data_IF_415328889278
#
_entry.id   IF_415328889278
#
_cell.length_a   1.000
_cell.length_b   1.000
_cell.length_c   1.000
_cell.angle_alpha   90.00
_cell.angle_beta   90.00
_cell.angle_gamma   90.00
#
_symmetry.space_group_name_H-M   'P 1'
#
loop_
_entity.id
_entity.type
_entity.pdbx_description
1 polymer ?
#
# COMPACT_ATOMS: atom_id res chain seq x y z
N UNK A 1 35.46 -4.51 -8.05
CA UNK A 1 35.05 -3.67 -7.03
C UNK A 1 35.15 -3.84 -5.84
N UNK A 2 34.80 -3.19 -4.50
CA UNK A 2 35.02 -4.24 -3.09
C UNK A 2 33.10 -4.70 -3.14
N UNK A 3 32.53 -5.36 -2.83
CA UNK A 3 31.51 -5.76 -2.04
C UNK A 3 30.44 -4.91 -1.09
N UNK A 4 29.27 -5.09 -1.33
CA UNK A 4 28.34 -4.14 -0.36
C UNK A 4 27.03 -4.83 -0.25
N UNK A 5 26.72 -4.63 0.95
CA UNK A 5 25.11 -4.90 1.88
C UNK A 5 24.20 -3.40 1.95
N UNK A 6 23.68 -3.59 1.46
CA UNK A 6 22.50 -1.97 1.61
C UNK A 6 21.32 -2.37 2.05
N UNK A 7 20.72 -1.46 3.02
CA UNK A 7 19.34 -1.45 3.03
C UNK A 7 18.77 -0.61 1.88
N UNK A 8 17.74 -1.36 1.08
CA UNK A 8 16.87 -0.31 0.01
C UNK A 8 15.67 -0.25 0.84
N UNK A 9 15.00 1.08 0.78
CA UNK A 9 13.64 1.68 1.20
C UNK A 9 12.77 1.99 -0.21
N UNK A 10 11.83 1.38 -0.40
CA UNK A 10 10.76 2.04 -1.10
C UNK A 10 9.63 2.47 -0.59
N UNK A 11 9.16 3.74 -1.44
CA UNK A 11 8.32 4.04 -0.99
C UNK A 11 6.65 3.27 -1.57
N UNK A 12 5.86 3.31 -0.61
CA UNK A 12 4.89 2.69 -0.70
C UNK A 12 3.45 3.45 -0.14
N UNK A 13 3.90 4.46 0.10
CA UNK A 13 2.44 5.26 0.78
C UNK A 13 3.20 6.28 1.28
N UNK A 14 1.96 7.34 1.65
CA UNK A 14 1.92 8.09 2.76
C UNK A 14 1.02 8.40 3.82
N UNK A 15 1.17 8.55 4.97
CA UNK A 15 0.16 9.10 5.98
C UNK A 15 0.43 10.16 6.63
N UNK A 16 -0.58 10.87 7.03
CA UNK A 16 -0.71 12.32 7.45
C UNK A 16 1.04 12.89 6.89
N UNK A 17 0.77 13.04 5.81
CA UNK A 17 1.85 13.39 4.91
C UNK A 17 3.37 13.12 4.96
N UNK A 18 3.66 11.76 5.74
CA UNK A 18 4.31 11.30 6.33
C UNK A 18 5.01 9.57 5.51
N UNK A 19 5.53 9.62 4.61
CA UNK A 19 5.96 8.74 3.79
C UNK A 19 6.55 7.42 4.89
N UNK A 20 5.96 6.28 3.82
CA UNK A 20 6.10 5.06 4.65
C UNK A 20 6.53 3.67 3.33
N UNK A 21 7.77 3.15 4.02
CA UNK A 21 8.36 2.47 3.33
C UNK A 21 8.74 0.60 3.92
N UNK A 22 8.79 0.50 2.25
CA UNK A 22 9.18 -1.29 2.46
C UNK A 22 11.02 -1.14 2.23
N UNK A 23 11.25 -2.14 3.20
CA UNK A 23 12.46 -2.75 3.07
C UNK A 23 12.84 -4.18 2.51
N UNK A 24 13.66 -3.61 1.52
CA UNK A 24 14.71 -4.91 0.87
C UNK A 24 16.61 -5.26 1.21
N UNK A 25 16.75 -5.60 1.04
CA UNK A 25 18.48 -6.16 1.48
C UNK A 25 18.57 -6.37 -0.49
N UNK A 26 19.84 -5.17 -0.12
CA UNK A 26 20.80 -5.72 -1.51
C UNK A 26 22.13 -6.18 -1.50
N UNK A 27 22.66 -6.71 -2.05
CA UNK A 27 24.22 -7.12 -1.99
C UNK A 27 24.73 -6.72 -3.53
N UNK A 28 26.07 -5.70 -3.70
CA UNK A 28 26.33 -6.15 -5.15
C UNK A 28 27.62 -6.66 -4.99
N UNK A 29 27.96 -7.41 -5.81
CA UNK A 29 29.27 -8.56 -6.21
C UNK A 29 30.45 -7.65 -6.79
N UNK A 30 31.24 -8.51 -6.31
CA UNK A 30 32.89 -7.53 -7.15
C UNK A 30 32.49 -7.45 -8.56
N UNK A 31 32.04 -8.18 -9.51
CA UNK A 31 31.30 -7.47 -11.24
C UNK A 31 30.39 -6.27 -11.02
N UNK A 32 29.89 -6.02 -9.93
CA UNK A 32 28.93 -4.94 -10.04
C UNK A 32 27.11 -5.73 -10.08
N UNK A 33 27.00 -6.78 -10.18
CA UNK A 33 25.90 -7.81 -10.30
C UNK A 33 25.06 -7.54 -9.02
N UNK A 34 23.72 -7.34 -8.93
CA UNK A 34 22.90 -6.75 -7.47
C UNK A 34 21.78 -7.85 -7.07
N UNK A 35 21.70 -7.97 -5.75
CA UNK A 35 20.70 -9.36 -5.84
C UNK A 35 19.98 -8.89 -4.62
N UNK A 36 18.33 -9.17 -4.61
CA UNK A 36 18.06 -8.86 -3.15
C UNK A 36 16.98 -9.99 -2.21
N UNK A 37 16.74 -9.51 -1.29
CA UNK A 37 16.39 -10.11 -0.35
C UNK A 37 15.10 -9.75 0.48
N UNK A 38 13.96 -9.85 -0.15
CA UNK A 38 12.70 -8.88 0.54
C UNK A 38 11.39 -10.18 0.94
N UNK A 39 10.76 -9.14 1.95
CA UNK A 39 9.54 -10.04 2.14
C UNK A 39 8.13 -9.54 1.88
N UNK A 40 7.12 -10.07 1.77
CA UNK A 40 6.02 -9.90 1.33
C UNK A 40 4.86 -10.11 2.18
N UNK A 41 3.60 -9.76 2.00
CA UNK A 41 2.50 -10.55 2.40
C UNK A 41 2.05 -12.27 1.57
N UNK A 42 1.80 -13.02 2.11
CA UNK A 42 1.32 -14.51 1.43
C UNK A 42 -0.03 -14.64 1.24
N UNK A 43 -0.25 -16.10 1.07
CA UNK A 43 -1.90 -15.68 0.80
C UNK A 43 -2.27 -15.99 1.90
N UNK A 44 -3.60 -15.45 1.99
CA UNK A 44 -4.79 -15.03 3.18
C UNK A 44 -5.38 -16.20 3.46
N UNK A 45 -5.47 -16.89 4.97
CA UNK A 45 -6.03 -17.81 5.70
C UNK A 45 -6.72 -17.43 7.00
N UNK A 46 -7.53 -18.29 7.08
CA UNK A 46 -8.48 -18.16 8.56
C UNK A 46 -7.54 -17.52 9.84
N UNK A 47 -7.65 -16.52 10.03
CA UNK A 47 -6.72 -15.80 11.04
C UNK A 47 -5.49 -14.60 11.01
N UNK A 48 -4.80 -15.22 9.64
CA UNK A 48 -4.08 -14.17 8.76
C UNK A 48 -4.67 -14.02 7.69
N UNK A 49 -5.03 -12.68 7.84
CA UNK A 49 -5.63 -11.87 6.89
C UNK A 49 -4.37 -11.41 5.53
N UNK A 50 -3.36 -11.62 5.86
CA UNK A 50 -2.53 -11.22 5.14
C UNK A 50 -1.01 -12.23 4.34
N UNK A 51 -2.17 -13.71 5.19
CA UNK A 51 -1.06 -14.76 4.92
C UNK A 51 0.14 -14.96 6.09
N UNK A 52 0.95 -15.91 5.94
CA UNK A 52 2.44 -15.91 6.24
C UNK A 52 3.31 -15.00 5.51
N UNK A 53 4.01 -14.97 6.18
CA UNK A 53 5.22 -13.56 5.45
C UNK A 53 5.64 -14.56 4.16
N UNK A 54 5.58 -14.34 2.51
CA UNK A 54 6.59 -14.84 1.76
C UNK A 54 7.77 -13.76 1.81
N UNK A 55 9.33 -14.96 1.76
CA UNK A 55 10.13 -14.60 0.98
C UNK A 55 10.95 -14.56 0.10
N UNK A 56 11.46 -13.74 -0.56
CA UNK A 56 12.26 -13.82 -1.84
C UNK A 56 13.33 -13.25 -1.49
N UNK A 57 14.36 -14.50 -1.96
CA UNK A 57 16.35 -14.77 -2.18
C UNK A 57 16.95 -14.40 -3.25
N UNK A 58 17.56 -14.09 -3.26
CA UNK A 58 18.81 -13.99 -4.20
C UNK A 58 18.44 -13.37 -5.44
N UNK A 59 17.13 -12.91 -5.85
CA UNK A 59 16.76 -12.47 -6.86
C UNK A 59 17.62 -11.57 -7.52
N UNK A 60 18.26 -11.37 -9.00
CA UNK A 60 18.69 -10.25 -9.90
C UNK A 60 17.82 -8.99 -9.44
N UNK A 61 18.60 -8.14 -9.54
CA UNK A 61 17.91 -6.56 -8.84
C UNK A 61 17.65 -6.39 -10.43
N UNK A 62 16.78 -6.42 -10.97
CA UNK A 62 16.98 -6.01 -12.93
C UNK A 62 15.12 -5.45 -12.43
N UNK A 63 14.99 -4.86 -14.04
CA UNK A 63 13.33 -4.55 -14.22
C UNK A 63 12.99 -5.40 -13.70
N UNK A 64 12.38 -6.67 -13.37
CA UNK A 64 11.72 -8.03 -13.07
C UNK A 64 11.81 -8.02 -11.60
N UNK A 65 12.95 -7.46 -11.06
CA UNK A 65 12.54 -7.70 -9.79
C UNK A 65 11.58 -6.59 -9.11
N UNK A 66 10.64 -7.01 -8.05
CA UNK A 66 9.55 -6.18 -7.28
C UNK A 66 10.10 -5.09 -7.01
N UNK A 67 11.48 -4.87 -6.19
CA UNK A 67 11.65 -3.60 -5.90
C UNK A 67 12.51 -2.79 -6.64
N UNK A 68 12.87 -2.98 -7.95
CA UNK A 68 13.45 -2.41 -9.10
C UNK A 68 12.89 -0.96 -9.45
N UNK A 69 13.33 0.29 -9.68
CA UNK A 69 12.68 1.50 -9.82
C UNK A 69 11.70 1.14 -10.97
N UNK A 70 12.59 0.83 -11.74
CA UNK A 70 11.83 0.03 -13.39
C UNK A 70 10.42 -0.86 -13.29
N UNK A 71 10.27 -1.56 -12.54
CA UNK A 71 9.30 -2.69 -12.49
C UNK A 71 8.39 -1.68 -12.34
N UNK A 72 7.17 -2.05 -13.10
CA UNK A 72 5.39 -1.88 -13.30
C UNK A 72 5.27 -1.51 -11.88
N UNK A 73 5.09 -2.34 -10.90
CA UNK A 73 5.07 -2.10 -9.76
C UNK A 73 5.39 -0.97 -9.05
N UNK A 74 6.63 -0.71 -8.94
CA UNK A 74 7.40 0.19 -8.46
C UNK A 74 7.53 1.55 -9.15
N UNK A 75 7.15 1.86 -10.48
CA UNK A 75 7.30 2.54 -11.54
C UNK A 75 7.10 4.35 -10.31
N UNK A 76 7.94 5.52 -10.29
CA UNK A 76 7.35 6.42 -9.50
C UNK A 76 7.57 6.26 -8.22
N UNK A 77 7.47 5.10 -7.65
CA UNK A 77 7.99 5.11 -6.13
C UNK A 77 9.64 5.67 -5.76
N UNK A 78 9.22 6.85 -4.77
CA UNK A 78 10.84 7.21 -4.62
C UNK A 78 11.16 6.11 -3.71
N UNK A 79 12.28 6.02 -4.13
CA UNK A 79 14.17 4.66 -3.30
C UNK A 79 15.06 5.14 -3.23
N UNK A 80 15.23 4.87 -1.68
CA UNK A 80 16.30 5.46 -1.08
C UNK A 80 17.45 4.02 -0.42
N UNK A 81 18.88 4.10 -0.47
CA UNK A 81 19.75 3.46 0.08
C UNK A 81 20.35 3.44 1.28
N UNK A 82 20.53 2.68 2.47
CA UNK A 82 21.76 2.76 3.59
C UNK A 82 22.68 1.90 3.38
N UNK A 83 24.05 2.26 3.27
CA UNK A 83 25.07 1.29 2.88
C UNK A 83 25.20 0.87 4.75
N UNK A 84 25.10 -0.83 4.74
CA UNK A 84 25.15 -1.34 5.62
C UNK A 84 26.49 -1.93 6.41
N UNK A 85 27.33 -2.67 5.13
CA UNK A 85 28.37 -3.48 5.11
C UNK A 85 29.05 -3.47 3.53
N UNK A 86 30.65 -2.92 3.43
CA UNK A 86 31.39 -2.79 2.35
C UNK A 86 32.74 -3.46 2.77
N UNK A 87 32.65 -4.31 1.98
CA UNK A 87 34.97 -4.65 1.90
C UNK A 87 34.99 -5.95 0.99
N UNK A 88 36.05 -6.23 1.12
CA UNK A 88 36.74 -7.09 0.02
C UNK A 88 36.11 -8.46 -0.78
N UNK A 89 35.31 -9.31 0.56
CA UNK A 89 34.22 -10.36 0.04
C UNK A 89 33.38 -10.40 1.80
N UNK A 90 32.34 -10.02 1.08
CA UNK A 90 31.09 -10.08 1.28
C UNK A 90 29.86 -11.28 0.89
N UNK A 91 30.79 -12.26 -0.01
CA UNK A 91 29.77 -13.37 -0.52
C UNK A 91 29.32 -14.20 0.29
N UNK A 92 30.43 -14.91 1.19
CA UNK A 92 29.82 -16.09 2.60
C UNK A 92 28.86 -15.49 3.56
N UNK A 93 28.97 -13.86 3.59
CA UNK A 93 27.71 -13.46 4.30
C UNK A 93 26.29 -13.38 4.18
N UNK A 94 26.58 -13.27 2.77
CA UNK A 94 25.59 -12.86 1.81
C UNK A 94 24.61 -14.50 1.75
N UNK A 95 25.42 -15.33 1.62
CA UNK A 95 25.42 -16.79 1.36
C UNK A 95 24.39 -16.99 2.62
N UNK A 96 25.15 -16.71 3.95
CA UNK A 96 24.40 -17.16 5.18
C UNK A 96 23.31 -16.09 5.71
N UNK A 97 23.21 -14.70 4.86
CA UNK A 97 21.96 -14.40 4.98
C UNK A 97 20.54 -14.44 3.58
N UNK A 98 21.36 -15.02 2.83
CA UNK A 98 20.02 -15.92 1.55
C UNK A 98 19.30 -17.17 2.95
N UNK A 99 19.73 -18.22 3.30
CA UNK A 99 19.69 -19.04 3.80
C UNK A 99 19.10 -18.75 5.08
N UNK A 100 19.32 -17.20 5.76
CA UNK A 100 18.74 -17.13 7.20
C UNK A 100 17.46 -16.68 6.20
N UNK A 101 17.20 -15.87 5.65
CA UNK A 101 15.91 -15.33 4.90
C UNK A 101 15.24 -16.27 4.21
N UNK A 102 15.25 -17.41 3.55
CA UNK A 102 14.71 -18.96 3.33
C UNK A 102 13.93 -19.35 4.52
N UNK A 103 14.90 -19.75 5.72
CA UNK A 103 14.42 -20.53 6.73
C UNK A 103 12.92 -19.43 7.73
N UNK A 104 12.51 -18.76 7.25
CA UNK A 104 12.23 -17.26 7.38
C UNK A 104 10.72 -17.52 6.29
N UNK A 105 10.68 -17.64 5.39
CA UNK A 105 9.62 -18.13 4.37
C UNK A 105 8.62 -18.80 5.42
N UNK A 106 7.29 -18.74 4.50
CA UNK A 106 5.50 -19.36 5.21
C UNK A 106 5.85 -19.31 6.56
N UNK A 107 6.78 -18.61 7.77
CA UNK A 107 7.02 -19.50 9.18
C UNK A 107 6.00 -18.18 10.28
N UNK A 108 6.19 -17.13 9.91
CA UNK A 108 5.73 -15.74 10.70
C UNK A 108 4.70 -15.13 10.07
N UNK A 109 3.52 -14.65 10.83
CA UNK A 109 2.31 -14.34 10.42
C UNK A 109 2.81 -12.44 10.16
N UNK A 110 1.93 -12.13 8.95
CA UNK A 110 2.31 -11.06 8.06
C UNK A 110 1.44 -10.13 8.86
N UNK A 111 2.29 -9.11 9.48
CA UNK A 111 1.06 -7.70 10.06
C UNK A 111 1.68 -6.85 9.44
N UNK A 112 0.83 -5.53 8.94
CA UNK A 112 1.85 -4.60 8.14
C UNK A 112 2.36 -3.08 8.88
N UNK A 113 1.40 -3.59 10.34
CA UNK A 113 2.26 -2.14 11.66
C UNK A 113 3.44 -3.27 12.06
N UNK A 114 2.96 -4.20 12.93
CA UNK A 114 3.66 -5.33 13.51
C UNK A 114 5.04 -6.03 13.31
N UNK A 115 4.38 -7.07 12.19
CA UNK A 115 5.74 -7.70 11.34
C UNK A 115 5.51 -7.76 9.97
N UNK A 116 6.52 -7.58 9.24
CA UNK A 116 6.51 -7.16 7.92
C UNK A 116 7.63 -7.25 7.33
N UNK A 117 7.69 -6.77 6.09
CA UNK A 117 9.41 -6.85 5.35
C UNK A 117 10.20 -6.28 6.20
N UNK A 118 10.13 -5.16 7.09
CA UNK A 118 11.01 -4.26 7.64
C UNK A 118 11.83 -4.89 8.88
N UNK A 119 10.83 -5.63 9.26
CA UNK A 119 11.29 -6.92 10.63
C UNK A 119 12.43 -8.03 10.41
N UNK A 120 11.74 -8.55 9.19
CA UNK A 120 12.31 -9.30 7.90
C UNK A 120 14.03 -9.10 7.81
N UNK A 121 13.72 -7.86 7.31
CA UNK A 121 15.08 -6.75 6.56
C UNK A 121 16.21 -6.87 8.00
N UNK A 122 15.64 -6.63 9.14
CA UNK A 122 16.14 -6.51 10.54
C UNK A 122 16.79 -7.36 11.12
N UNK A 123 15.45 -8.60 11.36
CA UNK A 123 16.28 -9.73 11.27
C UNK A 123 17.46 -10.38 10.53
N UNK A 124 17.17 -10.57 9.15
CA UNK A 124 18.05 -11.05 8.90
C UNK A 124 19.86 -10.31 8.93
N UNK A 125 19.79 -9.15 9.04
CA UNK A 125 21.03 -8.14 9.11
C UNK A 125 21.31 -8.67 10.43
N UNK A 126 20.73 -8.66 11.45
CA UNK A 126 20.72 -8.84 12.73
C UNK A 126 21.21 -10.41 13.30
N UNK A 127 20.92 -11.19 12.61
CA UNK A 127 21.52 -12.81 12.38
C UNK A 127 23.03 -13.19 11.83
N UNK A 128 22.91 -12.03 10.81
CA UNK A 128 24.55 -11.85 10.32
C UNK A 128 25.39 -11.02 10.97
N UNK A 129 24.94 -11.01 12.37
CA UNK A 129 25.90 -9.71 13.17
C UNK A 129 26.48 -8.48 12.51
N UNK A 130 25.14 -8.08 11.23
CA UNK A 130 25.57 -7.09 10.42
C UNK A 130 24.82 -5.61 11.81
N UNK A 131 25.55 -4.38 11.43
CA UNK A 131 24.68 -3.33 11.83
C UNK A 131 23.18 -2.95 11.56
N UNK A 132 22.25 -2.71 12.49
CA UNK A 132 21.38 -2.52 12.07
C UNK A 132 20.62 -1.31 11.05
N UNK A 133 19.53 -1.16 10.51
CA UNK A 133 19.76 0.69 9.78
C UNK A 133 19.37 1.31 11.06
N UNK A 134 19.71 2.82 10.45
CA UNK A 134 19.33 4.13 11.38
C UNK A 134 18.71 5.19 10.97
N UNK A 135 18.36 4.84 9.22
CA UNK A 135 17.38 5.78 8.76
C UNK A 135 15.98 5.39 8.59
N UNK A 136 15.26 4.68 9.85
CA UNK A 136 14.11 3.64 9.37
C UNK A 136 13.48 4.67 10.44
N UNK A 137 13.22 5.21 11.15
CA UNK A 137 12.45 6.18 12.17
C UNK A 137 11.86 7.21 11.45
N UNK A 138 10.52 7.68 12.04
CA UNK A 138 10.02 8.95 12.00
C UNK A 138 10.54 9.88 11.44
N UNK A 139 11.83 10.12 11.78
CA UNK A 139 12.13 11.53 11.15
C UNK A 139 13.11 11.03 10.12
N UNK A 140 13.57 9.83 9.50
CA UNK A 140 14.08 9.26 8.29
C UNK A 140 12.79 8.79 7.25
N UNK A 141 13.26 7.33 6.50
CA UNK A 141 12.72 6.91 5.69
C UNK A 141 11.80 5.78 6.45
N UNK A 142 10.81 6.39 7.17
CA UNK A 142 9.65 5.48 8.25
C UNK A 142 9.58 4.05 7.76
N UNK A 143 9.97 3.47 8.65
CA UNK A 143 9.58 1.92 8.22
C UNK A 143 8.79 1.16 9.13
N UNK A 144 7.41 0.78 9.09
CA UNK A 144 6.78 0.51 9.95
C UNK A 144 7.27 -0.64 10.37
N UNK A 145 6.93 -1.54 12.04
CA UNK A 145 7.87 -2.49 12.49
C UNK A 145 9.20 -2.59 12.11
N UNK A 146 9.92 -1.79 11.85
CA UNK A 146 11.35 -1.68 12.22
C UNK A 146 11.82 -2.23 13.57
N UNK A 147 13.15 -2.66 13.83
CA UNK A 147 13.65 -2.98 14.83
C UNK A 147 13.16 -4.04 16.11
N UNK A 148 12.11 -4.33 15.62
CA UNK A 148 11.23 -5.50 16.17
C UNK A 148 12.21 -7.20 15.78
N UNK A 149 11.37 -8.02 16.94
CA UNK A 149 11.84 -9.17 16.70
C UNK A 149 10.70 -9.84 15.55
N UNK A 150 11.12 -11.00 15.25
CA UNK A 150 10.06 -11.70 14.77
C UNK A 150 9.71 -12.57 15.86
N UNK A 151 7.85 -12.93 15.43
CA UNK A 151 7.22 -13.48 16.73
C UNK A 151 6.61 -14.19 15.62
N UNK A 152 6.24 -16.00 15.60
CA UNK A 152 5.14 -16.56 15.56
C UNK A 152 3.92 -16.40 15.61
N UNK A 153 3.87 -15.66 16.97
CA UNK A 153 2.74 -15.78 17.47
C UNK A 153 1.73 -14.54 17.51
N UNK A 154 2.35 -13.33 16.78
CA UNK A 154 1.52 -12.28 16.05
C UNK A 154 0.02 -13.01 15.88
N UNK A 155 -0.85 -11.96 15.89
CA UNK A 155 -2.06 -12.12 15.63
C UNK A 155 -2.40 -10.55 14.73
N UNK A 156 -1.98 -10.83 13.71
CA UNK A 156 -2.05 -9.99 12.49
C UNK A 156 -3.97 -8.76 12.44
N UNK A 157 -3.56 -7.73 12.87
CA UNK A 157 -4.61 -6.83 12.63
C UNK A 157 -4.59 -6.12 10.89
N UNK A 158 -5.94 -5.94 10.74
CA UNK A 158 -5.98 -5.53 9.20
C UNK A 158 -5.74 -3.64 9.84
N UNK A 159 -5.28 -3.02 8.96
CA UNK A 159 -5.30 -1.74 9.46
C UNK A 159 -5.85 -1.00 8.29
N UNK A 160 -7.21 -0.57 9.43
CA UNK A 160 -8.17 -0.32 8.49
C UNK A 160 -9.75 -0.92 9.44
N UNK A 161 -8.96 -2.05 10.42
CA UNK A 161 -9.67 -2.42 11.26
C UNK A 161 -9.48 -1.48 12.82
N UNK A 162 -10.56 -0.86 13.09
CA UNK A 162 -10.00 -0.55 14.44
C UNK A 162 -10.31 -1.31 15.52
N UNK A 163 -9.63 -2.27 16.21
CA UNK A 163 -9.42 -2.51 17.36
C UNK A 163 -8.79 -1.37 18.56
N UNK A 164 -9.32 0.10 18.11
CA UNK A 164 -9.24 0.60 18.90
C UNK A 164 -10.27 0.34 20.46
N UNK A 165 -9.61 -0.52 21.11
CA UNK A 165 -10.27 -0.42 22.56
C UNK A 165 -10.66 1.23 23.07
N UNK A 166 -10.12 1.72 22.04
CA UNK A 166 -11.49 3.55 22.42
C UNK A 166 -12.70 3.17 21.49
N UNK A 167 -14.45 2.59 22.43
CA UNK A 167 -15.46 3.36 21.39
C UNK A 167 -14.89 4.85 21.74
N UNK A 168 -15.01 4.89 20.37
CA UNK A 168 -14.90 6.57 20.20
C UNK A 168 -16.20 7.07 20.14
N UNK A 169 -16.91 6.46 21.04
CA UNK A 169 -18.14 7.75 21.87
C UNK A 169 -17.74 9.00 21.62
N UNK A 170 -17.15 9.32 20.54
CA UNK A 170 -17.14 10.83 20.02
C UNK A 170 -18.18 11.02 18.64
N UNK A 171 -19.57 11.10 18.99
CA UNK A 171 -20.69 11.48 17.78
C UNK A 171 -19.49 12.45 16.85
N UNK A 172 -19.16 12.07 15.78
CA UNK A 172 -19.10 12.84 14.87
C UNK A 172 -20.72 13.79 14.86
N UNK A 173 -20.47 15.36 14.40
CA UNK A 173 -21.81 16.20 14.23
C UNK A 173 -22.36 14.90 13.17
N UNK A 174 -23.45 14.27 12.96
CA UNK A 174 -24.86 13.82 12.17
C UNK A 174 -24.62 15.00 10.84
N UNK A 175 -23.97 14.21 9.49
CA UNK A 175 -24.03 15.12 8.34
C UNK A 175 -25.71 15.39 8.17
N UNK A 176 -25.46 16.85 8.08
CA UNK A 176 -26.92 17.60 7.73
C UNK A 176 -27.36 16.74 6.73
N UNK A 177 -28.84 16.71 6.54
CA UNK A 177 -29.71 16.36 5.29
C UNK A 177 -28.91 16.45 3.74
N UNK A 178 -28.70 17.60 3.53
CA UNK A 178 -28.47 18.19 2.45
C UNK A 178 -26.64 18.05 1.58
N UNK A 179 -26.01 17.61 2.92
CA UNK A 179 -24.63 17.15 2.81
C UNK A 179 -24.75 15.93 2.54
N UNK A 180 -25.47 14.90 3.29
CA UNK A 180 -25.94 13.17 2.69
C UNK A 180 -25.99 13.59 1.48
N UNK A 181 -27.23 14.10 0.94
CA UNK A 181 -27.95 13.81 -0.35
C UNK A 181 -27.01 14.04 -1.47
N UNK A 182 -26.14 15.18 -1.19
CA UNK A 182 -24.90 15.88 -2.13
C UNK A 182 -24.02 14.63 -1.87
N UNK A 183 -23.61 14.06 -1.10
CA UNK A 183 -22.62 12.50 -0.89
C UNK A 183 -23.23 11.49 -1.83
N UNK A 184 -24.60 11.61 -1.68
CA UNK A 184 -25.53 10.56 -2.12
C UNK A 184 -24.89 10.29 -3.44
N UNK A 185 -25.17 11.69 -4.24
CA UNK A 185 -25.19 11.87 -5.79
C UNK A 185 -23.04 12.18 -5.94
N UNK A 186 -22.65 11.64 -5.06
CA UNK A 186 -21.04 11.22 -5.88
C UNK A 186 -21.19 10.69 -6.88
N UNK A 187 -20.42 10.86 -7.81
CA UNK A 187 -20.45 10.18 -8.87
C UNK A 187 -19.62 8.20 -8.86
N UNK A 188 -18.91 8.78 -7.71
CA UNK A 188 -18.33 7.17 -7.74
C UNK A 188 -19.14 6.15 -6.46
N UNK A 189 -19.79 7.34 -5.98
CA UNK A 189 -20.91 6.08 -4.88
C UNK A 189 -21.92 5.55 -5.63
N UNK A 190 -22.50 6.45 -6.94
CA UNK A 190 -24.10 6.08 -7.78
C UNK A 190 -22.83 5.05 -8.47
N UNK A 191 -21.91 5.28 -9.30
CA UNK A 191 -21.09 3.88 -9.50
C UNK A 191 -21.51 3.06 -9.16
N UNK A 192 -20.74 2.93 -7.70
CA UNK A 192 -20.30 1.69 -6.98
C UNK A 192 -21.84 0.78 -6.76
N UNK A 193 -23.10 1.86 -6.37
CA UNK A 193 -24.41 1.36 -6.10
C UNK A 193 -25.15 0.57 -7.34
N UNK A 194 -24.72 1.72 -8.66
CA UNK A 194 -25.26 0.88 -10.00
C UNK A 194 -24.37 -0.39 -10.23
N UNK A 195 -22.95 -1.07 -9.36
CA UNK A 195 -22.64 -2.04 -9.99
C UNK A 195 -22.72 -2.99 -9.04
N UNK A 196 -23.27 -2.52 -7.97
CA UNK A 196 -24.00 -3.58 -6.83
C UNK A 196 -25.70 -4.00 -7.16
N UNK A 197 -25.92 -3.34 -7.88
CA UNK A 197 -27.33 -3.07 -8.47
C UNK A 197 -27.10 -4.77 -9.52
N UNK A 198 -26.57 -4.10 -10.39
CA UNK A 198 -25.98 -5.38 -11.15
C UNK A 198 -25.91 -6.99 -10.51
N UNK A 199 -24.76 -6.90 -9.62
CA UNK A 199 -24.37 -8.01 -8.78
C UNK A 199 -26.30 -8.62 -8.36
N UNK A 200 -26.84 -7.75 -8.13
CA UNK A 200 -28.10 -8.49 -7.53
C UNK A 200 -27.85 -8.91 -5.92
N UNK A 201 -29.22 -8.69 -5.19
CA UNK A 201 -29.34 -9.47 -3.88
C UNK A 201 -28.66 -10.68 -4.33
N UNK A 202 -29.09 -12.03 -5.17
CA UNK A 202 -29.13 -13.27 -5.71
C UNK A 202 -27.47 -13.69 -5.58
N UNK A 203 -26.92 -13.04 -6.21
CA UNK A 203 -24.85 -13.00 -5.85
C UNK A 203 -24.98 -13.06 -3.82
N UNK A 204 -25.80 -13.42 -2.91
CA UNK A 204 -25.39 -13.13 -1.81
C UNK A 204 -24.28 -12.05 -1.28
N UNK A 205 -24.24 -10.83 -2.24
CA UNK A 205 -23.38 -9.46 -2.05
C UNK A 205 -23.90 -8.73 -1.34
N UNK A 206 -25.35 -8.65 -0.57
CA UNK A 206 -25.85 -7.65 0.10
C UNK A 206 -27.38 -8.35 0.55
N UNK A 207 -27.96 -8.15 1.61
CA UNK A 207 -28.70 -8.79 2.53
C UNK A 207 -29.83 -7.43 2.58
N UNK A 208 -29.73 -6.42 2.39
CA UNK A 208 -30.65 -5.48 2.36
C UNK A 208 -29.74 -4.27 1.52
N UNK A 209 -30.78 -2.68 1.92
CA UNK A 209 -30.76 -1.81 1.15
C UNK A 209 -29.73 -0.90 2.17
N UNK A 210 -29.36 -1.14 3.15
CA UNK A 210 -28.66 -0.76 4.15
C UNK A 210 -27.18 -0.94 4.08
N UNK A 211 -27.38 -1.99 3.89
CA UNK A 211 -26.02 -3.15 3.49
C UNK A 211 -25.44 -2.59 1.76
N UNK A 212 -26.18 -2.67 1.13
CA UNK A 212 -25.48 -2.09 0.13
C UNK A 212 -25.18 -0.73 -0.10
N UNK A 213 -25.57 0.11 0.17
CA UNK A 213 -25.29 1.52 0.53
C UNK A 213 -23.58 1.71 1.56
N UNK A 214 -23.48 0.92 2.32
CA UNK A 214 -22.63 0.76 3.12
C UNK A 214 -21.53 0.54 2.57
N UNK A 215 -21.38 -0.74 1.60
CA UNK A 215 -20.64 -1.30 0.57
C UNK A 215 -19.83 -0.24 -0.37
N UNK A 216 -21.04 0.33 -1.05
CA UNK A 216 -20.92 1.68 -2.33
C UNK A 216 -20.04 2.56 -2.05
N UNK A 217 -20.16 3.05 -0.34
CA UNK A 217 -19.67 4.08 0.24
C UNK A 217 -17.95 3.79 0.59
N UNK A 218 -18.17 2.47 0.96
CA UNK A 218 -16.85 1.91 0.86
C UNK A 218 -15.92 2.07 -0.27
N UNK A 219 -16.83 0.93 -1.06
CA UNK A 219 -16.03 1.16 -2.73
C UNK A 219 -15.65 2.42 -3.37
N UNK A 220 -16.36 3.49 -3.23
CA UNK A 220 -16.47 4.70 -3.54
C UNK A 220 -15.57 5.47 -2.87
N UNK A 221 -15.10 5.40 -1.53
CA UNK A 221 -13.40 5.67 -0.72
C UNK A 221 -12.41 4.94 -1.73
N UNK A 222 -12.50 3.73 -1.50
CA UNK A 222 -11.15 2.89 -1.85
C UNK A 222 -10.90 3.53 -3.40
N UNK A 223 -11.92 3.76 -3.98
CA UNK A 223 -11.88 4.11 -5.82
C UNK A 223 -11.11 5.63 -5.70
N UNK A 224 -11.75 6.07 -4.95
CA UNK A 224 -10.76 7.69 -5.16
C UNK A 224 -9.56 7.49 -4.42
N UNK A 225 -9.24 6.90 -3.28
CA UNK A 225 -7.94 6.78 -2.94
C UNK A 225 -7.24 6.11 -3.45
N UNK A 226 -7.59 5.09 -4.11
CA UNK A 226 -6.69 4.14 -5.37
C UNK A 226 -6.86 4.92 -6.68
N UNK A 227 -7.16 6.09 -6.88
CA UNK A 227 -6.78 7.20 -8.22
C UNK A 227 -7.65 6.29 -9.29
N UNK A 228 -8.71 5.16 -9.33
CA UNK A 228 -9.62 5.19 -10.09
C UNK A 228 -10.41 5.85 -10.75
N UNK A 229 -10.06 6.48 -12.20
CA UNK A 229 -10.86 7.60 -13.22
C UNK A 229 -12.28 7.30 -12.90
N UNK A 230 -12.87 6.20 -12.32
CA UNK A 230 -14.44 5.61 -11.98
C UNK A 230 -14.46 3.80 -12.01
N UNK A 231 -15.73 3.68 -11.53
CA UNK A 231 -15.85 2.50 -11.13
C UNK A 231 -16.86 2.21 -12.77
N UNK A 232 -16.68 1.10 -13.41
CA UNK A 232 -17.51 0.85 -14.36
C UNK A 232 -18.23 -0.58 -13.79
N UNK A 233 -17.47 -0.96 -13.12
CA UNK A 233 -17.95 -2.77 -13.10
C UNK A 233 -17.47 -2.83 -11.24
N UNK A 234 -18.78 -3.93 -10.94
CA UNK A 234 -18.07 -4.06 -9.34
C UNK A 234 -17.58 -5.36 -9.66
N UNK A 235 -17.02 -6.54 -8.76
CA UNK A 235 -16.85 -7.58 -8.70
C UNK A 235 -16.73 -8.88 -7.53
N UNK A 236 -17.94 -9.21 -7.39
CA UNK A 236 -17.57 -9.84 -6.49
C UNK A 236 -16.61 -11.34 -6.50
N UNK A 237 -15.97 -11.53 -5.82
CA UNK A 237 -15.34 -12.71 -5.49
C UNK A 237 -15.93 -13.60 -4.40
N UNK A 238 -16.05 -14.97 -5.70
CA UNK A 238 -17.16 -15.80 -4.89
C UNK A 238 -16.78 -16.79 -3.72
N UNK A 239 -15.05 -16.70 -3.57
CA UNK A 239 -14.31 -17.12 -2.70
C UNK A 239 -14.19 -16.76 -1.29
N UNK A 240 -14.34 -15.42 -1.12
CA UNK A 240 -13.98 -14.87 0.66
C UNK A 240 -15.01 -13.36 0.22
N UNK A 241 -15.84 -13.57 -0.64
CA UNK A 241 -16.80 -12.56 -0.77
C UNK A 241 -16.26 -10.97 -0.70
N UNK A 242 -15.08 -10.35 -0.77
CA UNK A 242 -14.36 -9.64 -1.26
C UNK A 242 -15.35 -8.86 -2.47
N UNK A 243 -15.51 -6.98 -2.89
CA UNK A 243 -15.72 -6.53 -3.53
C UNK A 243 -15.26 -5.92 -3.98
N UNK A 244 -14.69 -5.78 -5.53
CA UNK A 244 -14.11 -5.24 -6.34
C UNK A 244 -14.58 -4.43 -7.10
N UNK A 245 -14.06 -2.68 -7.00
CA UNK A 245 -14.26 -1.92 -8.29
C UNK A 245 -13.38 -1.98 -9.02
N UNK A 246 -14.02 -1.64 -10.42
CA UNK A 246 -13.08 -2.32 -11.52
C UNK A 246 -13.19 -0.79 -12.60
N UNK A 247 -12.01 -0.47 -13.00
CA UNK A 247 -11.95 0.32 -14.18
C UNK A 247 -10.75 0.74 -15.23
N UNK A 248 -11.41 -0.08 -16.63
CA UNK A 248 -10.71 -0.66 -17.16
C UNK A 248 -10.58 0.34 -18.90
N UNK A 249 -9.59 0.62 -18.87
CA UNK A 249 -9.02 1.92 -20.15
C UNK A 249 -9.80 2.10 -21.47
N UNK A 250 -10.86 2.96 -22.03
CA UNK A 250 -11.00 2.61 -23.04
C UNK A 250 -10.44 2.69 -24.11
N UNK A 251 -10.45 1.91 -25.15
CA UNK A 251 -9.36 1.40 -26.37
C UNK A 251 -8.43 0.26 -25.61
N UNK A 252 -8.14 0.14 -24.53
CA UNK A 252 -7.52 -0.95 -24.25
C UNK A 252 -7.71 -2.26 -22.78
N UNK A 253 -9.10 -2.96 -23.32
CA UNK A 253 -9.26 -3.61 -22.15
C UNK A 253 -8.32 -4.71 -21.62
N UNK A 254 -7.20 -4.87 -21.35
CA UNK A 254 -6.19 -5.74 -20.54
C UNK A 254 -5.67 -4.90 -19.72
N UNK A 255 -5.69 -3.10 -20.04
CA UNK A 255 -5.02 -2.19 -18.72
C UNK A 255 -6.36 -2.06 -17.55
N UNK A 256 -6.35 -2.90 -16.78
CA UNK A 256 -7.33 -3.08 -15.24
C UNK A 256 -7.13 -2.05 -14.36
N UNK A 257 -7.49 -1.17 -14.26
CA UNK A 257 -7.61 -0.43 -12.57
C UNK A 257 -7.96 -1.38 -11.71
N UNK A 258 -7.67 -1.46 -10.53
CA UNK A 258 -9.05 -2.47 -9.41
C UNK A 258 -8.42 -1.89 -8.26
N UNK A 259 -9.78 -1.53 -7.15
CA UNK A 259 -9.57 -1.78 -5.78
C UNK A 259 -10.38 -2.71 -5.32
N UNK A 260 -10.35 -3.23 -4.07
CA UNK A 260 -10.75 -4.20 -3.00
C UNK A 260 -11.73 -3.28 -2.10
N UNK A 261 -12.74 -3.89 -1.57
CA UNK A 261 -13.12 -4.15 -0.18
C UNK A 261 -13.56 -5.33 0.84
N UNK A 262 -13.61 -5.62 1.45
CA UNK A 262 -14.28 -6.74 2.29
C UNK A 262 -15.23 -6.10 2.83
N UNK A 263 -16.53 -7.02 2.27
CA UNK A 263 -17.64 -7.02 2.72
C UNK A 263 -18.16 -6.84 4.12
N UNK A 264 -17.67 -7.45 4.69
CA UNK A 264 -18.13 -7.95 6.04
C UNK A 264 -17.72 -6.76 7.04
N UNK A 265 -16.32 -5.82 6.83
CA UNK A 265 -16.12 -5.02 7.77
C UNK A 265 -16.87 -3.70 6.98
N UNK A 266 -17.05 -3.27 5.30
CA UNK A 266 -17.90 -2.40 5.15
C UNK A 266 -19.45 -1.89 5.81
N UNK A 267 -20.04 -3.15 5.72
CA UNK A 267 -21.29 -3.39 6.56
C UNK A 267 -21.05 -3.10 8.21
N UNK A 268 -20.27 -2.75 9.03
CA UNK A 268 -19.79 -2.59 10.10
C UNK A 268 -19.80 -1.16 10.53
N UNK A 269 -19.36 -0.60 9.61
CA UNK A 269 -19.35 1.12 9.60
C UNK A 269 -20.66 1.23 9.35
N UNK A 270 -20.96 2.54 9.37
CA UNK A 270 -22.15 3.02 9.44
C UNK A 270 -21.68 4.16 8.39
N UNK A 271 -23.25 4.22 7.02
CA UNK A 271 -23.02 4.89 5.95
C UNK A 271 -22.25 6.24 6.38
N UNK A 272 -22.77 7.09 7.03
CA UNK A 272 -22.43 8.20 7.21
C UNK A 272 -21.02 8.59 7.32
N UNK A 273 -20.57 7.71 7.95
CA UNK A 273 -18.90 7.04 8.47
C UNK A 273 -18.52 7.36 6.95
N UNK A 274 -18.30 6.28 5.95
CA UNK A 274 -18.05 6.23 4.67
C UNK A 274 -18.74 7.33 3.63
N UNK A 275 -19.27 8.44 3.72
CA UNK A 275 -19.65 9.30 2.94
C UNK A 275 -19.16 10.53 3.63
N UNK A 276 -18.86 10.46 4.69
CA UNK A 276 -17.53 11.33 5.36
C UNK A 276 -16.40 11.31 4.92
N UNK A 277 -15.64 10.02 5.05
CA UNK A 277 -14.66 9.58 4.49
C UNK A 277 -14.52 9.48 2.82
N UNK A 278 -15.54 9.48 1.93
CA UNK A 278 -15.64 10.19 0.34
C UNK A 278 -15.25 11.61 0.36
N UNK A 279 -16.22 12.43 1.37
CA UNK A 279 -15.72 14.23 1.40
C UNK A 279 -14.72 14.77 1.69
N UNK A 280 -13.53 13.57 2.51
CA UNK A 280 -12.23 14.19 2.76
C UNK A 280 -12.05 13.59 1.54
N UNK A 281 -11.43 12.61 1.04
CA UNK A 281 -11.23 12.29 -0.38
C UNK A 281 -11.80 12.94 -1.54
N UNK A 282 -12.90 13.47 -1.47
CA UNK A 282 -13.04 14.49 -2.91
C UNK A 282 -12.47 15.86 -2.47
N UNK A 283 -12.36 16.34 -1.15
CA UNK A 283 -11.30 17.67 -1.14
C UNK A 283 -10.15 17.68 -1.13
N UNK A 284 -10.02 16.71 -0.97
CA UNK A 284 -7.84 16.09 -1.40
C UNK A 284 -7.97 15.70 -3.31
N UNK A 285 -8.65 15.49 -3.80
CA UNK A 285 -8.90 15.70 -4.84
C UNK A 285 -9.13 17.33 -5.45
N UNK A 286 -9.41 17.50 -5.06
CA UNK A 286 -9.38 19.32 -5.53
C UNK A 286 -8.76 20.61 -5.32
N UNK A 287 -7.41 19.94 -4.50
CA UNK A 287 -6.78 20.71 -3.88
C UNK A 287 -4.97 20.41 -4.71
N UNK A 288 -5.30 19.30 -5.20
CA UNK A 288 -3.91 18.72 -6.16
C UNK A 288 -3.96 20.14 -7.13
N UNK A 289 -4.68 20.51 -7.88
CA UNK A 289 -4.34 21.00 -9.50
C UNK A 289 -4.10 22.74 -8.86
N UNK A 290 -4.06 23.28 -7.73
CA UNK A 290 -3.90 24.44 -7.29
C UNK A 290 -2.26 24.73 -6.97
N UNK A 291 -1.77 23.56 -6.61
CA UNK A 291 -0.34 24.13 -5.85
C UNK A 291 0.52 23.73 -7.62
N UNK A 292 0.37 22.61 -8.54
CA UNK A 292 1.35 23.15 -10.11
C UNK A 292 0.72 24.62 -10.36
N UNK A 293 -0.03 25.13 -10.41
CA UNK A 293 -0.66 26.22 -11.17
C UNK A 293 0.22 27.14 -10.83
N UNK A 294 0.14 27.29 -9.54
CA UNK A 294 1.15 28.24 -8.99
C UNK A 294 2.56 28.65 -9.05
N UNK A 295 3.51 27.29 -9.07
CA UNK A 295 4.41 27.02 -9.62
C UNK A 295 4.73 27.32 -11.11
N UNK A 296 3.55 26.99 -11.95
CA UNK A 296 4.01 27.08 -13.20
C UNK A 296 3.81 28.93 -13.82
N UNK A 297 3.14 29.60 -12.96
CA UNK A 297 3.42 31.11 -12.72
C UNK A 297 4.88 31.96 -12.48
N UNK A 298 5.55 31.00 -11.91
CA UNK A 298 6.76 32.03 -11.11
C UNK A 298 7.97 31.32 -11.71
N UNK A 299 7.74 30.55 -13.01
CA UNK A 299 9.22 29.91 -13.86
C UNK A 299 8.89 30.33 -14.72
N UNK A 300 8.67 31.68 -15.30
CA UNK A 300 8.36 32.41 -16.76
C UNK A 300 9.64 33.52 -16.56
N UNK A 301 11.20 33.27 -17.70
CA UNK A 301 11.95 34.40 -17.26
C UNK A 301 11.26 35.25 -18.55
N UNK A 302 11.62 36.60 -18.15
CA UNK A 302 11.35 37.64 -18.81
C UNK A 302 12.57 37.73 -19.60
N UNK A 303 12.69 37.12 -21.37
CA UNK A 303 13.31 37.46 -22.14
C UNK A 303 12.65 38.03 -23.29
N UNK A 304 13.24 39.00 -23.86
CA UNK A 304 12.81 39.59 -25.06
C UNK A 304 12.95 40.91 -25.61
N UNK A 305 13.35 42.32 -25.65
CA UNK A 305 13.55 43.01 -26.62
C UNK A 305 15.30 43.68 -26.58
N UNK A 306 15.49 43.09 -27.68
CA UNK A 306 16.59 43.80 -28.14
C UNK A 306 16.95 44.05 -29.54
N UNK A 307 15.93 45.15 -29.88
CA UNK A 307 15.71 45.05 -31.53
C UNK A 307 16.80 45.97 -32.18
N UNK A 308 17.32 46.09 -33.31
CA UNK A 308 18.08 46.84 -34.27
C UNK A 308 17.89 48.39 -34.30
#
# INVERSE_FOLDING_TARGET
MDEKIEVGYRNIGSQLGKDYHHKFLLYTDKQGHQHTISGWTGDPQPGLPYGRMHVETDLPYDRTNPDHPANPNAVGQKQYREGIAHGPDLSKTWQQMIANARSKDDRYPYDPLEQNSNTLADSVLRDAKLPEPKQDGFTGHWAPASGRQLDESIKPVVPGLGNSGRVSSAGHPALDADREAQLRNDPYFRQALAGLDRLGPEAGVYTNQQDKERMAGALAVEAKQGRLPGIQEVVANPANGNLFAVWKNPGNDQDVMRVHIDKGEAIKQPLADHLHRLEIANQQAVQAPTQEAHSRLMEQPHHGALAR
#
